data_IF_434154983115
#
_entry.id   IF_434154983115
#
_cell.length_a   1.000
_cell.length_b   1.000
_cell.length_c   1.000
_cell.angle_alpha   90.00
_cell.angle_beta   90.00
_cell.angle_gamma   90.00
#
_symmetry.space_group_name_H-M   'P 1'
#
loop_
_entity.id
_entity.type
_entity.pdbx_description
1 polymer ?
#
# COMPACT_ATOMS: atom_id res chain seq x y z
N UNK A 1 16.29 6.26 -4.89
CA UNK A 1 15.55 4.84 -5.40
C UNK A 1 14.39 5.17 -6.19
N UNK A 2 14.79 4.97 -7.55
CA UNK A 2 13.71 4.92 -8.52
C UNK A 2 12.39 3.17 -7.88
N UNK A 3 11.31 4.00 -8.28
CA UNK A 3 10.38 3.13 -8.00
C UNK A 3 10.46 2.11 -8.91
N UNK A 4 10.98 0.81 -8.53
CA UNK A 4 11.00 -0.25 -9.95
C UNK A 4 9.42 -0.59 -10.30
N UNK A 5 8.47 -0.05 -9.75
CA UNK A 5 7.46 0.00 -10.14
C UNK A 5 6.45 1.16 -11.01
N UNK A 6 7.44 1.88 -11.30
CA UNK A 6 6.98 3.23 -11.85
C UNK A 6 6.42 2.90 -13.14
N UNK A 7 5.26 2.97 -13.26
CA UNK A 7 4.73 2.97 -14.97
C UNK A 7 4.48 0.95 -15.02
N UNK A 8 4.14 0.29 -13.86
CA UNK A 8 4.09 -0.81 -14.07
C UNK A 8 2.99 -1.54 -13.16
N UNK A 9 1.62 -1.92 -13.76
CA UNK A 9 0.53 -2.44 -12.74
C UNK A 9 -0.77 -1.39 -13.57
N UNK A 10 -2.11 -2.04 -13.29
CA UNK A 10 -3.19 -1.63 -13.81
C UNK A 10 -3.55 -0.22 -13.24
N UNK A 11 -2.52 0.22 -12.12
CA UNK A 11 -3.49 1.55 -11.72
C UNK A 11 -1.96 2.50 -11.73
N UNK A 12 -1.20 1.91 -11.90
CA UNK A 12 0.23 3.06 -12.13
C UNK A 12 0.02 4.35 -12.63
N UNK A 13 -0.71 4.15 -13.84
CA UNK A 13 -1.31 5.66 -14.33
C UNK A 13 -1.48 6.44 -14.09
N UNK A 14 -2.85 6.30 -13.47
CA UNK A 14 -3.22 6.86 -12.46
C UNK A 14 -3.32 7.68 -11.15
N UNK A 15 -2.48 6.67 -10.62
CA UNK A 15 -1.43 6.70 -9.25
C UNK A 15 -0.49 8.01 -9.28
N UNK A 16 0.39 7.81 -10.65
CA UNK A 16 1.54 8.70 -11.17
C UNK A 16 1.03 10.36 -11.25
N UNK A 17 -0.17 10.16 -12.47
CA UNK A 17 -0.53 11.21 -12.50
C UNK A 17 -1.11 12.02 -11.11
N UNK A 18 -1.85 11.59 -10.16
CA UNK A 18 -2.14 11.67 -9.01
C UNK A 18 -1.13 12.72 -8.33
N UNK A 19 -0.01 11.94 -8.19
CA UNK A 19 1.80 12.17 -7.87
C UNK A 19 2.01 13.52 -8.02
N UNK A 20 1.91 13.84 -9.88
CA UNK A 20 1.73 14.83 -10.40
C UNK A 20 1.79 15.87 -9.78
N UNK A 21 0.19 15.70 -9.72
CA UNK A 21 -0.59 16.87 -9.51
C UNK A 21 -0.50 17.40 -8.47
N UNK A 22 -0.81 16.17 -6.77
CA UNK A 22 -1.21 16.77 -5.60
C UNK A 22 0.54 17.04 -5.14
N UNK A 23 1.63 16.94 -5.68
CA UNK A 23 3.21 16.83 -5.70
C UNK A 23 3.55 15.87 -4.47
N UNK A 24 4.89 15.24 -5.04
CA UNK A 24 5.61 14.10 -4.03
C UNK A 24 5.65 14.27 -2.78
N UNK A 25 5.93 15.23 -2.14
CA UNK A 25 6.28 15.49 -0.53
C UNK A 25 4.43 15.08 -0.19
N UNK A 26 3.44 15.55 -0.31
CA UNK A 26 1.85 15.43 -0.05
C UNK A 26 1.48 13.84 0.05
N UNK A 27 1.54 13.69 -1.79
CA UNK A 27 1.51 12.51 -1.88
C UNK A 27 2.25 11.30 -1.08
N UNK A 28 3.25 11.35 -0.57
CA UNK A 28 4.03 10.37 0.22
C UNK A 28 3.96 10.70 1.18
N UNK A 29 3.47 11.51 1.97
CA UNK A 29 2.90 11.91 2.98
C UNK A 29 0.82 11.00 3.46
N UNK A 30 0.40 11.62 2.66
CA UNK A 30 -0.83 10.72 2.35
C UNK A 30 -0.96 8.79 2.42
N UNK A 31 -0.23 8.96 1.27
CA UNK A 31 0.63 7.41 1.35
C UNK A 31 0.82 6.44 2.62
N UNK A 32 2.03 7.18 3.00
CA UNK A 32 2.41 6.49 4.71
C UNK A 32 1.29 6.32 5.27
N UNK A 33 0.14 7.83 5.52
CA UNK A 33 -1.07 7.63 6.49
C UNK A 33 -1.90 6.20 5.91
N UNK A 34 -2.55 6.51 4.76
CA UNK A 34 -2.93 5.13 4.25
C UNK A 34 -2.56 3.89 4.47
N UNK A 35 -1.19 3.63 4.76
CA UNK A 35 -0.90 1.96 4.28
C UNK A 35 -1.02 2.01 6.03
N UNK A 36 -0.52 2.76 6.47
CA UNK A 36 -0.69 2.78 8.59
C UNK A 36 -1.63 2.39 8.96
N UNK A 37 -3.13 3.10 8.32
CA UNK A 37 -4.85 2.91 8.13
C UNK A 37 -4.93 1.26 7.93
N UNK A 38 -4.38 0.99 6.71
CA UNK A 38 -4.76 -0.21 5.81
C UNK A 38 -4.17 -1.31 7.10
N UNK A 39 -2.94 -1.19 7.37
CA UNK A 39 -2.02 -2.10 8.03
C UNK A 39 -3.04 -1.95 9.64
N UNK A 40 -3.37 -1.60 9.91
CA UNK A 40 -4.00 -1.37 11.49
C UNK A 40 -5.44 -2.11 11.49
N UNK A 41 -6.12 -2.25 9.90
CA UNK A 41 -7.95 -2.80 9.70
C UNK A 41 -7.25 -4.44 9.58
N UNK A 42 -6.10 -4.57 8.98
CA UNK A 42 -5.34 -5.86 8.73
C UNK A 42 -5.34 -6.57 10.20
N UNK A 43 -5.04 -5.53 11.18
CA UNK A 43 -4.69 -5.91 12.51
C UNK A 43 -5.91 -6.03 13.44
N UNK A 44 -7.27 -5.32 13.30
CA UNK A 44 -8.07 -5.67 14.09
C UNK A 44 -8.94 -6.70 13.44
N UNK A 45 -8.46 -7.10 12.19
CA UNK A 45 -9.10 -8.37 11.66
C UNK A 45 -8.99 -8.83 12.01
N UNK A 46 -7.51 -9.85 11.80
CA UNK A 46 -6.83 -10.49 12.35
C UNK A 46 -7.19 -10.53 13.84
N UNK A 47 -7.22 -9.63 14.79
CA UNK A 47 -7.41 -9.98 16.41
C UNK A 47 -9.44 -10.18 16.54
N UNK A 48 -10.25 -9.73 15.58
CA UNK A 48 -11.46 -10.59 15.75
C UNK A 48 -11.64 -11.87 15.11
N UNK A 49 -11.00 -12.09 14.62
CA UNK A 49 -11.10 -13.75 14.42
C UNK A 49 -10.20 -14.49 15.11
N UNK A 50 -9.17 -14.15 15.76
CA UNK A 50 -8.19 -14.68 16.86
C UNK A 50 -7.09 -15.22 15.82
N UNK A 51 -6.58 -14.78 15.02
CA UNK A 51 -5.53 -15.04 13.96
C UNK A 51 -4.20 -14.77 14.42
N UNK A 52 -3.17 -15.52 14.45
CA UNK A 52 -1.98 -15.09 15.30
C UNK A 52 -1.40 -14.25 14.38
N UNK A 53 0.32 -14.03 15.34
CA UNK A 53 0.42 -12.76 14.88
C UNK A 53 1.59 -12.89 13.70
N UNK A 54 1.82 -14.28 13.20
CA UNK A 54 2.53 -14.58 11.71
C UNK A 54 1.14 -14.78 10.54
N UNK A 55 -0.01 -15.14 10.74
CA UNK A 55 -0.84 -14.56 10.23
C UNK A 55 -1.11 -13.34 9.48
N UNK A 56 -1.16 -12.57 10.77
CA UNK A 56 -1.25 -11.00 10.73
C UNK A 56 -0.10 -10.59 9.78
N UNK A 57 0.98 -10.70 9.78
CA UNK A 57 2.13 -10.28 9.27
C UNK A 57 2.17 -11.01 7.48
N UNK A 58 1.85 -12.20 7.68
CA UNK A 58 1.32 -12.84 5.94
C UNK A 58 0.70 -11.82 5.35
N UNK A 59 -0.62 -11.71 6.11
CA UNK A 59 -1.66 -10.67 5.48
C UNK A 59 -1.31 -9.19 4.74
N UNK A 60 -0.21 -8.57 5.84
CA UNK A 60 -0.03 -7.62 5.98
C UNK A 60 1.04 -7.62 4.01
N UNK A 61 1.92 -8.39 4.37
CA UNK A 61 2.97 -8.73 3.08
C UNK A 61 1.78 -8.89 2.07
N UNK A 62 1.21 -9.53 2.08
CA UNK A 62 0.59 -9.83 0.57
C UNK A 62 -0.07 -8.42 0.35
N UNK A 63 -1.03 -7.71 1.18
CA UNK A 63 -1.96 -6.93 0.52
C UNK A 63 -0.70 -5.86 -0.06
N UNK A 64 0.85 -5.74 0.57
CA UNK A 64 1.86 -5.16 0.17
C UNK A 64 2.31 -5.34 -1.27
N UNK A 65 2.30 -7.10 -1.20
CA UNK A 65 2.87 -7.46 -2.70
C UNK A 65 1.76 -7.45 -3.90
N UNK A 66 0.27 -7.37 -3.26
CA UNK A 66 -0.66 -6.75 -4.26
C UNK A 66 -1.07 -5.76 -4.75
N UNK A 67 -0.61 -4.48 -3.67
CA UNK A 67 -0.37 -3.20 -3.61
C UNK A 67 0.47 -2.54 -5.29
N UNK A 68 2.20 -3.45 -5.36
CA UNK A 68 3.03 -3.25 -5.69
C UNK A 68 2.33 -3.61 -7.20
N UNK A 69 2.36 -5.26 -7.24
CA UNK A 69 1.86 -5.73 -8.33
C UNK A 69 0.62 -5.00 -9.10
N UNK A 70 -0.16 -4.64 -8.33
CA UNK A 70 -1.34 -3.20 -8.76
C UNK A 70 -0.60 -1.96 -9.29
N UNK A 71 0.49 -1.47 -8.91
CA UNK A 71 0.63 -0.59 -9.11
C UNK A 71 0.06 0.64 -8.49
N UNK A 72 -0.16 0.41 -7.13
CA UNK A 72 -0.57 1.06 -6.16
C UNK A 72 0.36 2.03 -5.03
N UNK A 73 1.74 0.90 -5.38
CA UNK A 73 2.79 2.48 -4.40
C UNK A 73 3.70 2.54 -5.52
N UNK A 74 3.65 3.01 -6.98
CA UNK A 74 4.11 3.35 -8.04
C UNK A 74 4.91 5.06 -7.56
#
# INVERSE_FOLDING_TARGET
>A
MKNINEGKGLFAPVVVFTRNIIGKKRFNQLRGKAIALHSQVITEFCKSIGADAKQRQGLIRLAKKNGERLGFLA
#
